data_IF_823914146784
#
_entry.id   IF_823914146784
#
_cell.length_a   1.000
_cell.length_b   1.000
_cell.length_c   1.000
_cell.angle_alpha   90.00
_cell.angle_beta   90.00
_cell.angle_gamma   90.00
#
_symmetry.space_group_name_H-M   'P 1'
#
loop_
_entity.id
_entity.type
_entity.pdbx_description
1 polymer ?
#
# COMPACT_ATOMS: atom_id res chain seq x y z
N UNK A 1 -23.27 -13.19 -11.26
CA UNK A 1 -23.29 -11.47 -11.59
C UNK A 1 -23.99 -11.17 -12.85
N UNK A 2 -24.80 -9.96 -12.05
CA UNK A 2 -25.75 -9.89 -13.08
C UNK A 2 -25.18 -8.38 -14.01
N UNK A 3 -24.85 -8.75 -15.35
CA UNK A 3 -24.26 -7.81 -16.02
C UNK A 3 -24.36 -6.64 -16.16
N UNK A 4 -24.30 -5.67 -15.58
CA UNK A 4 -24.96 -4.08 -15.50
C UNK A 4 -24.87 -3.74 -16.86
N UNK A 5 -25.87 -2.78 -17.52
CA UNK A 5 -26.28 -2.04 -18.67
C UNK A 5 -24.64 -0.86 -18.46
N UNK A 6 -23.89 -0.71 -17.56
CA UNK A 6 -22.82 0.16 -17.79
C UNK A 6 -21.56 -0.45 -17.51
N UNK A 7 -20.56 -0.45 -18.36
CA UNK A 7 -19.75 -1.31 -18.16
C UNK A 7 -18.30 0.02 -17.35
N UNK A 8 -18.00 -0.66 -16.70
CA UNK A 8 -16.65 -0.09 -16.03
C UNK A 8 -15.04 -0.96 -16.46
N UNK A 9 -14.40 -0.48 -17.16
CA UNK A 9 -12.91 -0.33 -17.30
C UNK A 9 -11.81 -0.13 -16.64
N UNK A 10 -10.49 -0.32 -16.93
CA UNK A 10 -9.28 0.36 -16.85
C UNK A 10 -8.97 0.88 -15.37
N UNK A 11 -9.57 0.36 -14.34
CA UNK A 11 -9.93 0.83 -13.19
C UNK A 11 -8.50 0.86 -12.39
N UNK A 12 -7.91 1.62 -11.89
CA UNK A 12 -6.62 2.26 -11.38
C UNK A 12 -6.58 3.50 -10.57
N UNK A 13 -5.98 3.01 -8.73
CA UNK A 13 -4.92 2.01 -8.81
C UNK A 13 -5.16 0.47 -8.46
N UNK A 14 -5.39 -0.70 -9.33
CA UNK A 14 -5.03 -1.95 -9.29
C UNK A 14 -3.96 -2.68 -9.11
N UNK A 15 -3.12 -3.49 -8.12
CA UNK A 15 -2.25 -3.75 -8.54
C UNK A 15 -2.55 -5.46 -8.68
N UNK A 16 -1.82 -6.18 -9.63
CA UNK A 16 -1.95 -7.59 -10.12
C UNK A 16 -3.52 -8.40 -10.23
N UNK A 17 -4.02 -7.36 -10.96
CA UNK A 17 -5.89 -7.52 -11.40
C UNK A 17 -5.97 -7.76 -9.43
N UNK A 18 -6.09 -6.74 -8.68
CA UNK A 18 -6.74 -6.89 -7.64
C UNK A 18 -6.12 -7.65 -6.55
N UNK A 19 -5.21 -8.37 -6.78
CA UNK A 19 -4.96 -9.79 -6.42
C UNK A 19 -4.50 -9.06 -4.88
N UNK A 20 -3.78 -7.55 -5.00
CA UNK A 20 -3.12 -7.30 -3.76
C UNK A 20 -3.62 -6.06 -3.94
N UNK A 21 -3.57 -5.46 -2.69
CA UNK A 21 -4.32 -3.60 -2.14
C UNK A 21 -2.79 -2.99 -3.07
N UNK A 22 -3.16 -2.02 -3.51
CA UNK A 22 -2.30 -0.29 -3.64
C UNK A 22 -2.14 0.08 -2.52
N UNK A 23 -0.74 0.78 -2.66
CA UNK A 23 0.20 1.17 -1.41
C UNK A 23 0.00 2.80 -1.56
N UNK A 24 -0.62 3.45 0.09
CA UNK A 24 -0.62 4.93 -0.05
C UNK A 24 -0.07 5.36 1.38
N UNK A 25 0.27 6.46 1.41
CA UNK A 25 0.29 6.96 2.90
C UNK A 25 -1.27 7.85 3.74
N UNK A 26 -1.16 7.87 4.82
CA UNK A 26 -2.05 8.95 5.55
C UNK A 26 -1.30 10.37 4.76
N UNK A 27 -2.57 10.78 4.31
CA UNK A 27 -2.23 12.57 3.95
C UNK A 27 -2.03 12.14 2.36
N UNK A 28 -2.13 11.07 2.04
CA UNK A 28 -1.56 11.14 0.42
C UNK A 28 -2.74 11.51 -0.49
N UNK A 29 -2.77 12.04 -1.62
CA UNK A 29 -3.85 12.09 -2.50
C UNK A 29 -3.72 11.09 -3.10
N UNK A 30 -4.70 9.81 -3.69
CA UNK A 30 -4.74 8.47 -4.01
C UNK A 30 -5.90 9.02 -5.08
N UNK A 31 -5.26 9.24 -6.74
CA UNK A 31 -5.94 9.17 -7.51
C UNK A 31 -6.67 8.10 -8.38
N UNK A 32 -7.97 7.96 -8.52
CA UNK A 32 -8.94 7.16 -9.02
C UNK A 32 -8.78 7.41 -10.35
N UNK A 33 -8.36 6.38 -11.50
CA UNK A 33 -9.31 6.59 -12.88
C UNK A 33 -10.41 5.25 -13.30
N UNK A 34 -10.72 5.51 -14.18
CA UNK A 34 -12.06 4.32 -14.73
C UNK A 34 -12.28 5.09 -16.32
N UNK A 35 -12.47 3.70 -17.59
CA UNK A 35 -13.10 4.13 -18.11
C UNK A 35 -14.59 3.92 -17.87
N UNK A 36 -15.72 4.48 -17.77
CA UNK A 36 -17.02 4.03 -18.27
C UNK A 36 -18.11 4.41 -18.71
N UNK A 37 -18.93 3.63 -19.80
CA UNK A 37 -19.18 3.85 -20.87
C UNK A 37 -20.62 3.00 -20.90
N UNK A 38 -21.19 2.78 -22.33
CA UNK A 38 -22.64 2.20 -22.48
C UNK A 38 -22.65 2.30 -23.70
N UNK A 39 -23.36 1.54 -24.78
CA UNK A 39 -23.99 2.05 -25.99
C UNK A 39 -24.91 3.05 -25.87
N UNK A 40 -24.59 3.85 -27.19
CA UNK A 40 -25.66 5.03 -27.70
C UNK A 40 -25.01 6.25 -27.17
N UNK A 41 -25.86 7.09 -27.14
CA UNK A 41 -25.25 8.93 -27.01
C UNK A 41 -25.79 9.44 -25.77
N UNK A 42 -26.34 8.44 -24.76
CA UNK A 42 -26.26 8.76 -23.35
C UNK A 42 -25.44 9.28 -22.73
N UNK A 43 -25.43 10.23 -21.73
CA UNK A 43 -24.38 10.59 -20.84
C UNK A 43 -24.31 9.57 -19.91
N UNK A 44 -23.12 9.16 -19.39
CA UNK A 44 -22.71 8.52 -18.23
C UNK A 44 -22.11 9.30 -17.30
N UNK A 45 -22.00 8.79 -15.95
CA UNK A 45 -20.97 9.84 -14.66
C UNK A 45 -20.60 8.62 -14.18
N UNK A 46 -19.39 8.45 -12.99
CA UNK A 46 -18.89 8.26 -12.57
C UNK A 46 -18.88 8.45 -10.99
N UNK A 47 -19.06 7.34 -9.80
CA UNK A 47 -19.21 7.95 -8.60
C UNK A 47 -17.99 6.98 -7.86
N UNK A 48 -16.84 7.54 -7.29
CA UNK A 48 -16.21 6.95 -6.62
C UNK A 48 -16.57 6.73 -5.12
N UNK A 49 -16.63 5.17 -4.76
CA UNK A 49 -17.32 5.05 -3.53
C UNK A 49 -15.92 4.52 -2.75
N UNK A 50 -15.47 5.13 -1.33
CA UNK A 50 -14.44 4.65 -0.37
C UNK A 50 -15.00 4.60 1.09
N UNK A 51 -14.45 3.22 1.54
CA UNK A 51 -14.68 2.85 2.62
C UNK A 51 -12.79 2.53 3.70
N UNK A 52 -13.27 2.84 4.71
CA UNK A 52 -11.63 2.50 5.66
C UNK A 52 -12.55 1.10 6.47
N UNK A 53 -11.67 0.16 6.57
CA UNK A 53 -11.61 -1.20 7.28
C UNK A 53 -10.97 -1.06 8.52
N UNK A 54 -10.34 -0.25 8.56
CA UNK A 54 -9.54 -0.73 9.71
C UNK A 54 -7.95 -1.09 9.78
N UNK A 55 -7.14 -1.12 11.09
CA UNK A 55 -6.13 -1.27 10.75
C UNK A 55 -5.46 -2.81 10.94
N UNK A 56 -6.75 -4.11 10.97
CA UNK A 56 -6.21 -5.50 10.82
C UNK A 56 -6.04 -5.83 9.44
N UNK A 57 -4.49 -6.53 9.07
CA UNK A 57 -4.52 -6.36 7.63
C UNK A 57 -5.05 -7.50 7.40
N UNK A 58 -5.66 -7.88 6.14
CA UNK A 58 -6.23 -9.24 5.29
C UNK A 58 -5.19 -10.56 6.34
N UNK A 59 -5.53 -11.10 6.93
CA UNK A 59 -4.82 -12.49 6.84
C UNK A 59 -4.32 -13.17 5.99
N UNK A 60 -3.64 -13.18 5.32
CA UNK A 60 -3.25 -14.60 3.72
C UNK A 60 -3.70 -15.51 5.07
N UNK A 61 -4.81 -16.18 3.80
CA UNK A 61 -5.15 -17.46 4.00
C UNK A 61 -4.10 -18.33 4.20
N UNK A 62 -4.00 -18.97 5.61
CA UNK A 62 -2.73 -20.19 5.66
C UNK A 62 -3.06 -21.14 5.01
N UNK A 63 -1.81 -21.25 3.86
CA UNK A 63 -1.65 -22.36 3.06
C UNK A 63 -2.32 -23.61 3.60
N UNK A 64 -3.22 -24.35 3.08
CA UNK A 64 -3.90 -25.47 3.46
C UNK A 64 -2.01 -26.47 3.64
N UNK A 65 -1.97 -26.98 4.54
CA UNK A 65 -1.08 -28.05 5.20
C UNK A 65 -0.60 -29.13 3.52
N UNK A 66 0.53 -28.90 3.28
CA UNK A 66 0.39 -29.86 1.60
C UNK A 66 0.80 -29.34 0.53
N UNK A 67 0.48 -28.34 0.37
CA UNK A 67 0.35 -27.31 -1.12
C UNK A 67 1.90 -26.36 -0.94
N UNK A 68 2.47 -26.65 -1.89
CA UNK A 68 3.58 -26.22 -2.38
C UNK A 68 3.59 -24.58 -2.12
N UNK A 69 4.40 -23.89 -1.79
CA UNK A 69 4.43 -22.29 -1.38
C UNK A 69 3.97 -21.53 -2.85
N UNK A 70 4.11 -22.17 -4.10
CA UNK A 70 4.00 -21.11 -5.29
C UNK A 70 2.21 -20.78 -5.22
N UNK A 71 1.12 -21.39 -4.05
CA UNK A 71 -0.12 -21.16 -4.43
C UNK A 71 -0.76 -20.65 -3.28
N UNK A 72 -0.03 -19.34 -2.31
CA UNK A 72 -0.94 -18.37 -1.48
C UNK A 72 -1.97 -17.56 -1.97
N UNK A 73 -3.29 -18.49 -2.39
CA UNK A 73 -4.23 -17.72 -2.30
C UNK A 73 -4.96 -16.37 -1.38
N UNK A 74 -4.35 -15.07 -2.29
CA UNK A 74 -4.83 -13.55 -1.72
C UNK A 74 -6.08 -14.33 -1.08
N UNK A 75 -6.39 -13.67 0.09
CA UNK A 75 -8.33 -14.00 0.37
C UNK A 75 -8.59 -12.87 -0.16
N UNK A 76 -9.94 -13.20 -0.73
CA UNK A 76 -11.02 -12.23 -1.67
C UNK A 76 -11.05 -11.08 -0.60
N UNK A 77 -10.53 -9.26 -0.52
CA UNK A 77 -11.27 -8.62 -0.38
C UNK A 77 -12.25 -8.67 0.78
N UNK A 78 -13.24 -9.50 -0.18
CA UNK A 78 -15.05 -9.24 0.08
C UNK A 78 -14.67 -10.39 1.73
N UNK A 79 -14.05 -11.10 1.39
CA UNK A 79 -13.63 -11.98 3.32
C UNK A 79 -13.21 -11.24 4.12
N UNK A 80 -12.66 -10.10 3.98
CA UNK A 80 -11.90 -9.52 4.79
C UNK A 80 -12.69 -8.45 5.43
N UNK A 81 -13.68 -8.29 4.97
CA UNK A 81 -14.62 -7.20 5.05
C UNK A 81 -15.77 -7.55 5.97
N UNK A 82 -15.75 -9.16 7.12
CA UNK A 82 -17.00 -9.25 7.61
C UNK A 82 -16.77 -9.10 9.23
N UNK A 83 -15.96 -7.89 9.56
CA UNK A 83 -15.57 -7.97 11.37
C UNK A 83 -15.37 -6.68 11.74
N UNK A 84 -15.28 -5.44 11.11
CA UNK A 84 -15.30 -4.27 11.18
C UNK A 84 -16.32 -3.40 11.25
N UNK A 85 -16.31 -2.32 12.32
CA UNK A 85 -17.42 -1.47 12.23
C UNK A 85 -17.69 -0.61 11.05
N UNK A 86 -19.06 -0.65 11.11
CA UNK A 86 -19.84 0.25 8.97
C UNK A 86 -19.60 1.40 9.45
N UNK A 87 -18.31 2.13 9.15
CA UNK A 87 -18.05 3.33 8.51
C UNK A 87 -18.69 3.29 7.31
N UNK A 88 -19.59 4.71 7.47
CA UNK A 88 -20.37 4.98 6.17
C UNK A 88 -19.25 5.50 5.15
N UNK A 89 -19.80 4.36 3.65
CA UNK A 89 -18.78 4.96 2.43
C UNK A 89 -18.44 6.38 2.51
N UNK A 90 -17.56 7.13 1.95
CA UNK A 90 -17.60 8.34 1.33
C UNK A 90 -18.37 7.86 -0.02
N UNK A 91 -18.77 9.07 -0.78
CA UNK A 91 -19.15 8.78 -2.07
C UNK A 91 -18.48 10.14 -2.37
N UNK A 92 -17.63 10.27 -3.77
CA UNK A 92 -17.20 11.71 -3.94
C UNK A 92 -17.21 11.21 -5.80
N UNK A 93 -17.71 12.96 -6.27
CA UNK A 93 -18.15 12.65 -7.68
C UNK A 93 -16.66 12.35 -8.66
N UNK A 94 -16.75 11.65 -9.79
CA UNK A 94 -15.93 11.35 -10.97
C UNK A 94 -15.68 12.41 -11.84
N UNK A 95 -14.78 13.01 -12.48
CA UNK A 95 -15.28 13.96 -13.36
C UNK A 95 -14.47 13.36 -14.56
N UNK A 96 -15.40 14.19 -15.86
CA UNK A 96 -15.01 13.58 -17.18
C UNK A 96 -13.09 13.76 -17.41
N UNK A 97 -12.32 12.50 -17.86
CA UNK A 97 -10.70 13.36 -18.54
C UNK A 97 -11.04 13.86 -20.19
N UNK A 98 -9.35 14.03 -20.53
CA UNK A 98 -9.43 13.94 -22.13
C UNK A 98 -10.12 13.63 -22.82
N UNK A 99 -9.91 11.89 -21.75
CA UNK A 99 -10.01 10.77 -22.96
C UNK A 99 -11.60 10.77 -22.77
N UNK A 100 -12.20 10.03 -24.39
CA UNK A 100 -13.54 9.55 -24.22
C UNK A 100 -13.71 8.48 -23.20
N UNK A 101 -14.95 8.79 -22.20
CA UNK A 101 -15.25 8.08 -21.38
C UNK A 101 -14.22 7.65 -20.38
N UNK A 102 -13.38 8.09 -20.15
CA UNK A 102 -12.77 8.56 -18.92
C UNK A 102 -13.00 9.24 -18.16
N UNK A 103 -13.13 8.53 -16.52
CA UNK A 103 -13.49 9.54 -15.49
C UNK A 103 -12.25 9.53 -14.14
N UNK A 104 -12.29 11.08 -13.75
CA UNK A 104 -11.17 10.72 -12.77
C UNK A 104 -11.97 11.25 -11.46
N UNK A 105 -11.25 10.80 -10.51
CA UNK A 105 -11.28 10.82 -8.68
C UNK A 105 -10.27 10.66 -7.74
N UNK A 106 -10.67 11.49 -6.61
CA UNK A 106 -9.18 10.89 -6.02
C UNK A 106 -9.77 10.97 -4.44
N UNK A 107 -9.09 10.55 -3.52
CA UNK A 107 -9.76 10.29 -2.11
C UNK A 107 -7.92 11.06 -1.32
N UNK A 108 -8.03 11.01 0.00
CA UNK A 108 -7.24 11.41 0.50
C UNK A 108 -7.70 10.64 2.35
N UNK A 109 -6.87 9.19 2.22
CA UNK A 109 -6.61 8.59 3.52
C UNK A 109 -6.33 8.98 4.72
N UNK A 110 -7.45 9.59 5.72
CA UNK A 110 -6.75 10.38 7.61
C UNK A 110 -6.08 8.85 8.26
N UNK A 111 -6.34 7.82 8.43
CA UNK A 111 -6.23 6.75 8.99
C UNK A 111 -5.15 5.77 8.53
N UNK A 112 -4.07 4.93 9.09
CA UNK A 112 -3.41 3.72 8.70
C UNK A 112 -4.39 2.90 8.90
N UNK A 113 -4.15 1.68 7.84
CA UNK A 113 -5.39 0.92 7.69
C UNK A 113 -5.25 0.51 6.27
N UNK A 114 -6.63 -0.39 6.25
CA UNK A 114 -7.04 -0.80 4.98
C UNK A 114 -8.17 -0.25 4.49
N UNK A 115 -7.86 0.51 3.53
CA UNK A 115 -9.08 1.38 2.57
C UNK A 115 -9.72 0.65 2.02
N UNK A 116 -10.72 0.56 0.99
CA UNK A 116 -11.31 0.06 -0.55
C UNK A 116 -11.89 1.01 -1.05
N UNK A 117 -11.63 1.14 -2.13
CA UNK A 117 -12.36 1.49 -3.33
C UNK A 117 -12.99 0.80 -4.29
N UNK A 118 -14.43 1.45 -4.83
CA UNK A 118 -14.84 1.32 -6.56
C UNK A 118 -15.28 2.29 -6.64
N UNK A 119 -15.46 1.80 -8.36
CA UNK A 119 -16.22 3.13 -9.06
C UNK A 119 -17.53 2.30 -9.53
N UNK A 120 -18.49 3.68 -9.32
CA UNK A 120 -20.39 2.99 -9.47
C UNK A 120 -19.99 3.66 -10.81
N UNK A 121 -20.65 3.12 -11.76
CA UNK A 121 -21.01 3.96 -12.94
C UNK A 121 -22.49 4.03 -13.20
N UNK A 122 -22.99 5.04 -13.83
CA UNK A 122 -24.56 5.26 -13.71
C UNK A 122 -25.25 6.40 -15.21
N UNK A 123 -26.06 6.01 -15.76
CA UNK A 123 -26.37 6.33 -16.78
C UNK A 123 -27.35 7.72 -16.21
N UNK A 124 -27.09 9.42 -16.70
CA UNK A 124 -27.17 10.28 -15.92
C UNK A 124 -28.23 11.27 -17.03
N UNK A 125 -29.68 11.30 -17.36
CA UNK A 125 -30.48 11.53 -17.83
C UNK A 125 -30.64 12.56 -17.70
N UNK A 126 -30.13 13.39 -16.60
CA UNK A 126 -30.27 14.90 -17.20
C UNK A 126 -29.02 15.44 -17.37
N UNK A 127 -27.93 15.05 -17.80
CA UNK A 127 -26.95 15.60 -18.65
C UNK A 127 -27.04 15.18 -19.90
N UNK A 128 -27.88 13.87 -20.38
CA UNK A 128 -28.05 13.86 -21.49
C UNK A 128 -29.46 14.46 -22.01
N UNK A 129 -30.38 15.05 -21.03
CA UNK A 129 -31.23 15.72 -21.47
C UNK A 129 -30.97 17.36 -21.60
N UNK A 130 -30.08 17.78 -20.82
CA UNK A 130 -29.38 19.44 -21.18
C UNK A 130 -28.77 19.32 -22.67
N UNK A 131 -27.83 18.14 -22.43
CA UNK A 131 -27.08 17.83 -23.73
C UNK A 131 -27.97 18.89 -24.89
N UNK A 132 -29.18 17.37 -25.04
CA UNK A 132 -30.16 17.52 -26.38
C UNK A 132 -30.29 18.63 -26.09
N UNK A 133 -31.08 19.45 -25.50
CA UNK A 133 -32.15 20.74 -25.33
C UNK A 133 -30.86 21.96 -25.50
N UNK A 134 -29.88 22.05 -25.22
CA UNK A 134 -29.42 22.96 -25.61
C UNK A 134 -28.61 23.11 -26.83
N UNK A 135 -28.12 21.78 -27.21
CA UNK A 135 -27.87 21.83 -28.95
C UNK A 135 -29.29 22.04 -30.18
N UNK A 136 -30.69 21.83 -29.54
CA UNK A 136 -31.39 21.72 -30.16
C UNK A 136 -31.52 23.57 -29.89
N UNK A 137 -31.61 24.43 -29.14
CA UNK A 137 -31.89 25.52 -28.95
C UNK A 137 -30.73 26.75 -29.91
N UNK A 138 -29.39 25.71 -29.84
CA UNK A 138 -28.89 26.28 -30.46
C UNK A 138 -28.84 26.28 -31.98
N UNK A 139 -29.60 25.36 -32.14
CA UNK A 139 -30.12 25.32 -33.61
C UNK A 139 -31.36 25.78 -33.84
N UNK A 140 -32.03 26.70 -33.29
CA UNK A 140 -32.50 27.76 -33.01
C UNK A 140 -34.60 26.44 -33.88
N UNK A 141 -34.60 25.62 -32.91
CA UNK A 141 -35.65 24.96 -33.25
C UNK A 141 -36.48 25.65 -32.08
N UNK A 142 -38.06 25.51 -32.67
CA UNK A 142 -39.14 25.99 -32.16
C UNK A 142 -40.14 25.14 -31.21
N UNK A 143 -41.48 25.68 -30.49
CA UNK A 143 -41.37 25.68 -29.57
C UNK A 143 -42.43 23.99 -29.96
N UNK A 144 -42.90 23.91 -31.41
CA UNK A 144 -43.80 22.75 -31.56
C UNK A 144 -42.63 21.54 -31.26
N UNK A 145 -41.63 22.20 -31.74
CA UNK A 145 -40.35 20.65 -31.80
C UNK A 145 -39.81 20.54 -30.61
N UNK A 146 -39.68 21.34 -29.53
CA UNK A 146 -39.37 21.07 -28.51
C UNK A 146 -39.98 20.98 -27.20
N UNK A 147 -41.73 21.48 -27.54
CA UNK A 147 -42.11 21.16 -26.31
C UNK A 147 -42.24 19.77 -25.57
N UNK A 148 -41.34 18.14 -26.38
CA UNK A 148 -41.77 17.12 -25.22
C UNK A 148 -40.78 16.96 -24.36
N UNK A 149 -39.41 17.93 -25.82
CA UNK A 149 -38.19 17.53 -24.64
C UNK A 149 -38.53 19.10 -23.27
N UNK A 150 -38.97 19.66 -23.42
CA UNK A 150 -39.01 20.34 -21.90
C UNK A 150 -40.13 19.61 -21.07
N UNK A 151 -40.92 19.03 -21.32
CA UNK A 151 -41.72 18.40 -20.39
C UNK A 151 -40.99 17.38 -19.94
N UNK A 152 -40.09 16.54 -20.98
CA UNK A 152 -38.97 15.59 -20.24
C UNK A 152 -38.05 16.04 -18.69
N UNK A 153 -38.10 16.89 -19.47
CA UNK A 153 -37.10 18.29 -18.50
C UNK A 153 -37.89 18.28 -17.24
N UNK A 154 -38.88 18.92 -17.41
CA UNK A 154 -39.75 18.89 -16.05
C UNK A 154 -39.66 17.61 -15.22
N UNK A 155 -39.97 16.83 -15.91
CA UNK A 155 -40.46 15.02 -15.14
C UNK A 155 -38.27 14.70 -14.64
N UNK A 156 -37.87 15.41 -15.18
CA UNK A 156 -36.46 14.69 -14.90
C UNK A 156 -36.13 15.37 -13.74
N UNK A 157 -36.47 16.72 -13.19
CA UNK A 157 -36.09 17.87 -12.40
C UNK A 157 -36.78 17.42 -11.16
N UNK A 158 -38.52 16.90 -11.49
CA UNK A 158 -39.18 16.75 -10.61
C UNK A 158 -38.64 15.43 -9.86
N UNK A 159 -38.45 14.42 -10.60
CA UNK A 159 -38.04 13.03 -9.84
C UNK A 159 -36.60 12.95 -8.95
N UNK A 160 -35.59 14.73 -9.61
CA UNK A 160 -34.36 14.75 -8.90
C UNK A 160 -34.70 15.20 -7.88
N UNK A 161 -35.35 16.29 -7.24
CA UNK A 161 -36.31 17.23 -6.57
C UNK A 161 -36.42 15.86 -5.28
N UNK A 162 -37.00 14.15 -5.53
CA UNK A 162 -37.15 13.54 -4.46
C UNK A 162 -35.92 13.27 -3.22
N UNK A 163 -34.75 13.13 -4.31
CA UNK A 163 -33.49 12.99 -4.03
C UNK A 163 -32.64 14.24 -3.14
N UNK A 164 -32.83 15.55 -3.03
CA UNK A 164 -32.69 16.60 -2.78
C UNK A 164 -33.30 16.92 -1.33
N UNK A 165 -32.42 16.74 -0.51
CA UNK A 165 -32.96 17.86 1.03
C UNK A 165 -34.40 18.74 0.65
N UNK A 166 -35.11 18.50 1.77
CA UNK A 166 -36.43 19.29 1.77
C UNK A 166 -36.45 21.11 1.25
N UNK A 167 -35.88 21.50 2.43
CA UNK A 167 -35.21 22.94 2.85
C UNK A 167 -34.39 23.29 1.19
N UNK A 168 -33.76 22.66 0.21
CA UNK A 168 -33.00 22.66 -1.06
C UNK A 168 -33.79 21.85 -2.83
N UNK A 169 -34.65 21.69 -2.54
CA UNK A 169 -35.70 21.66 -3.64
C UNK A 169 -36.38 22.57 -4.76
N UNK A 170 -36.75 23.32 -3.57
CA UNK A 170 -37.48 24.92 -4.51
C UNK A 170 -37.22 25.35 -5.75
N UNK A 171 -35.54 25.64 -6.31
CA UNK A 171 -35.09 25.88 -7.72
C UNK A 171 -35.35 24.75 -8.59
N UNK A 172 -35.33 23.25 -8.28
CA UNK A 172 -35.56 22.22 -8.83
C UNK A 172 -37.22 22.18 -9.62
N UNK A 173 -38.13 22.60 -8.34
CA UNK A 173 -39.39 22.46 -8.61
C UNK A 173 -40.16 24.01 -9.71
N UNK A 174 -39.37 24.99 -8.98
CA UNK A 174 -39.93 26.26 -10.02
C UNK A 174 -39.13 25.78 -11.38
N UNK A 175 -38.02 25.48 -11.52
CA UNK A 175 -37.56 24.68 -12.78
C UNK A 175 -37.67 24.57 -13.65
N UNK A 176 -38.79 22.99 -13.17
CA UNK A 176 -39.86 22.26 -13.55
C UNK A 176 -41.28 22.55 -14.15
N UNK A 177 -41.75 23.92 -12.87
CA UNK A 177 -43.02 24.37 -13.28
C UNK A 177 -42.44 25.50 -14.64
N UNK A 178 -41.74 26.46 -14.76
CA UNK A 178 -41.13 26.86 -15.65
C UNK A 178 -41.00 26.46 -16.89
N UNK A 179 -40.15 24.77 -17.13
CA UNK A 179 -39.98 24.57 -18.49
C UNK A 179 -42.12 23.97 -18.95
N UNK A 180 -42.86 23.94 -18.00
CA UNK A 180 -44.13 23.61 -18.49
C UNK A 180 -44.85 24.56 -18.96
N UNK A 181 -44.79 25.92 -18.71
CA UNK A 181 -45.30 26.95 -19.03
C UNK A 181 -45.35 27.35 -20.39
N UNK A 182 -46.34 28.48 -21.40
CA UNK A 182 -46.52 28.16 -22.79
C UNK A 182 -45.42 29.09 -22.77
N UNK A 183 -44.75 29.33 -24.54
CA UNK A 183 -44.16 30.69 -24.70
C UNK A 183 -42.64 30.23 -25.45
N UNK A 184 -41.73 31.23 -25.38
CA UNK A 184 -40.35 30.78 -26.23
C UNK A 184 -39.70 29.66 -25.23
N UNK A 185 -39.74 28.89 -26.05
CA UNK A 185 -38.18 27.17 -25.60
C UNK A 185 -37.01 28.14 -24.41
N UNK A 186 -36.33 28.96 -25.05
CA UNK A 186 -35.45 29.23 -24.91
C UNK A 186 -35.49 30.28 -23.28
N UNK A 187 -36.72 30.94 -22.92
CA UNK A 187 -36.99 31.39 -21.97
C UNK A 187 -37.79 29.86 -21.03
N UNK A 188 -38.31 29.09 -21.58
CA UNK A 188 -38.65 28.48 -20.49
C UNK A 188 -37.14 27.19 -20.28
N UNK A 189 -36.61 27.23 -20.80
CA UNK A 189 -35.25 26.47 -20.41
C UNK A 189 -34.32 27.24 -19.25
N UNK A 190 -34.52 28.54 -19.31
CA UNK A 190 -33.31 29.15 -18.79
C UNK A 190 -33.06 29.10 -17.45
N UNK A 191 -34.26 28.40 -16.41
CA UNK A 191 -33.87 28.20 -14.96
C UNK A 191 -33.19 27.18 -14.98
N UNK A 192 -33.92 25.98 -16.09
CA UNK A 192 -33.53 24.53 -15.56
C UNK A 192 -31.97 24.32 -16.45
N UNK A 193 -31.25 25.35 -17.20
CA UNK A 193 -30.33 25.46 -17.62
C UNK A 193 -29.55 26.37 -16.70
N UNK A 194 -29.94 26.90 -15.60
CA UNK A 194 -28.89 27.62 -14.85
C UNK A 194 -27.59 27.23 -13.98
N UNK A 195 -26.77 27.72 -13.52
CA UNK A 195 -26.20 27.57 -12.90
C UNK A 195 -26.14 26.63 -11.01
N UNK A 196 -27.16 27.15 -10.84
CA UNK A 196 -27.42 27.28 -9.38
C UNK A 196 -27.90 25.61 -9.57
N UNK A 197 -28.99 25.61 -10.04
CA UNK A 197 -29.46 24.39 -10.48
C UNK A 197 -28.51 23.41 -11.02
N UNK A 198 -27.37 23.71 -11.98
CA UNK A 198 -26.62 22.95 -12.06
C UNK A 198 -25.46 22.16 -11.32
N UNK A 199 -25.15 22.77 -10.20
CA UNK A 199 -24.55 22.90 -8.83
C UNK A 199 -25.47 21.93 -7.59
N UNK A 200 -26.87 22.00 -7.60
CA UNK A 200 -28.02 21.25 -6.99
C UNK A 200 -27.88 19.79 -7.83
N UNK A 201 -27.86 19.94 -8.92
CA UNK A 201 -27.65 18.24 -9.55
C UNK A 201 -26.54 17.75 -9.92
N UNK A 202 -24.99 18.59 -9.51
CA UNK A 202 -24.02 18.02 -9.12
C UNK A 202 -24.09 17.43 -7.86
N UNK A 203 -24.75 18.04 -6.71
CA UNK A 203 -24.09 17.43 -5.34
C UNK A 203 -25.23 16.58 -5.45
N UNK A 204 -26.44 16.57 -5.77
CA UNK A 204 -27.73 15.31 -5.54
C UNK A 204 -28.15 14.71 -6.77
N UNK A 205 -27.23 14.00 -7.50
CA UNK A 205 -27.18 13.10 -8.79
C UNK A 205 -28.90 12.86 -9.21
N UNK A 206 -29.36 12.45 -10.03
CA UNK A 206 -30.29 11.49 -10.26
C UNK A 206 -29.30 10.61 -10.75
N UNK A 207 -29.62 8.99 -10.53
CA UNK A 207 -28.55 8.37 -11.03
C UNK A 207 -29.58 7.05 -11.35
N UNK A 208 -29.17 6.60 -12.71
CA UNK A 208 -29.87 5.19 -13.36
C UNK A 208 -29.11 4.36 -13.70
N UNK A 209 -29.57 3.26 -13.67
CA UNK A 209 -29.29 1.83 -14.01
C UNK A 209 -27.34 1.71 -13.34
N UNK A 210 -27.40 1.88 -12.61
CA UNK A 210 -26.27 2.01 -11.55
C UNK A 210 -25.82 0.42 -11.87
N UNK A 211 -24.58 0.58 -12.35
CA UNK A 211 -23.97 -0.42 -12.16
C UNK A 211 -22.47 -0.51 -11.27
N UNK A 212 -22.48 -1.13 -9.89
CA UNK A 212 -21.47 -1.28 -8.90
C UNK A 212 -20.25 -2.02 -9.68
N UNK A 213 -19.28 -1.33 -9.65
CA UNK A 213 -17.76 -1.87 -10.14
C UNK A 213 -17.32 -2.65 -9.09
N UNK A 214 -16.31 -3.36 -9.50
CA UNK A 214 -15.28 -4.23 -8.47
C UNK A 214 -14.71 -3.66 -7.19
N UNK A 215 -14.60 -3.88 -6.00
CA UNK A 215 -14.35 -3.47 -4.73
C UNK A 215 -12.52 -3.45 -5.43
N UNK A 216 -11.71 -2.37 -4.71
CA UNK A 216 -10.09 -2.66 -5.04
C UNK A 216 -9.49 -2.09 -3.45
N UNK A 217 -8.57 -2.94 -3.42
CA UNK A 217 -8.07 -2.61 -1.79
C UNK A 217 -6.73 -1.55 -1.78
N UNK A 218 -7.16 -0.70 -0.93
CA UNK A 218 -5.59 0.26 -0.78
C UNK A 218 -5.11 0.25 0.41
N UNK A 219 -3.70 -0.42 1.11
CA UNK A 219 -3.22 0.02 1.91
C UNK A 219 -2.60 1.28 2.44
N UNK A 220 -3.12 1.59 3.31
CA UNK A 220 -2.53 2.92 3.65
C UNK A 220 -1.82 3.22 4.84
N UNK A 221 -0.55 3.19 5.22
CA UNK A 221 0.82 3.56 5.92
C UNK A 221 0.83 4.91 6.67
N UNK A 222 1.91 4.58 7.42
CA UNK A 222 2.39 6.23 7.82
C UNK A 222 3.25 6.88 7.05
N UNK A 223 3.29 8.07 7.35
CA UNK A 223 3.95 9.13 6.40
C UNK A 223 5.62 8.57 5.89
N UNK A 224 6.13 7.89 6.65
CA UNK A 224 7.68 7.70 6.60
C UNK A 224 7.56 6.25 6.13
N UNK A 225 6.47 5.27 5.34
CA UNK A 225 6.43 4.18 4.67
C UNK A 225 6.50 4.60 2.93
N UNK A 226 6.43 5.95 2.80
CA UNK A 226 6.69 6.92 1.71
C UNK A 226 8.27 6.98 1.03
N UNK A 227 8.88 7.77 2.36
CA UNK A 227 9.43 8.17 2.45
C UNK A 227 10.60 8.28 3.60
N UNK A 228 11.45 7.85 4.09
CA UNK A 228 12.39 8.42 4.95
C UNK A 228 14.20 7.97 4.81
N UNK A 229 14.65 8.98 5.33
CA UNK A 229 16.03 8.81 5.50
C UNK A 229 16.58 7.93 6.41
N UNK A 230 17.50 7.22 5.86
CA UNK A 230 18.54 5.95 6.44
C UNK A 230 19.83 6.02 7.01
N UNK A 231 20.07 5.65 8.51
CA UNK A 231 22.03 6.02 8.54
C UNK A 231 22.58 4.69 8.92
N UNK A 232 23.05 4.29 8.03
CA UNK A 232 23.99 2.94 8.47
C UNK A 232 24.59 3.26 9.51
N UNK A 233 24.75 2.31 10.90
CA UNK A 233 25.43 2.42 11.94
C UNK A 233 25.81 0.88 12.07
N UNK A 234 27.35 0.77 12.28
CA UNK A 234 27.80 -0.33 12.99
C UNK A 234 28.49 -0.25 14.58
N UNK A 235 28.01 -0.88 15.33
CA UNK A 235 27.62 -0.48 16.95
C UNK A 235 28.75 -1.20 16.81
N UNK A 236 29.40 -2.42 16.40
CA UNK A 236 31.05 -2.75 16.58
C UNK A 236 31.89 -1.36 16.30
N UNK A 237 31.55 -0.56 15.39
CA UNK A 237 32.57 0.29 15.30
C UNK A 237 32.18 1.89 16.00
N UNK A 238 32.14 1.41 16.97
CA UNK A 238 31.46 2.75 18.25
C UNK A 238 32.34 2.84 19.17
N UNK A 239 33.03 1.99 19.65
CA UNK A 239 33.86 1.96 20.38
C UNK A 239 35.24 2.71 20.65
N UNK A 240 35.26 3.83 19.43
CA UNK A 240 36.26 4.58 19.85
C UNK A 240 37.85 3.64 19.39
N UNK A 241 38.97 4.33 20.08
CA UNK A 241 40.45 3.65 19.97
C UNK A 241 40.91 3.75 21.51
N UNK A 242 42.06 2.75 21.54
CA UNK A 242 42.19 2.56 22.72
C UNK A 242 43.44 3.49 22.90
N UNK A 243 44.65 3.54 24.04
CA UNK A 243 45.62 4.31 23.78
C UNK A 243 46.91 3.83 23.38
N UNK A 244 47.01 2.67 22.35
CA UNK A 244 47.83 2.46 21.32
C UNK A 244 47.08 2.71 19.90
N UNK A 245 45.90 3.22 19.81
CA UNK A 245 45.92 3.48 18.67
C UNK A 245 44.99 2.36 18.02
N UNK A 246 44.55 1.23 18.67
CA UNK A 246 43.58 0.26 18.36
C UNK A 246 42.23 0.37 18.23
N UNK A 247 41.66 0.12 17.37
CA UNK A 247 40.08 0.11 17.39
C UNK A 247 39.85 -1.02 19.02
N UNK A 248 39.02 -0.06 19.33
CA UNK A 248 37.90 -0.70 20.58
C UNK A 248 36.63 -1.20 19.96
N UNK A 249 35.71 -2.96 19.73
CA UNK A 249 35.06 -2.94 19.87
C UNK A 249 33.96 -2.09 20.31
N UNK A 250 32.88 -1.61 20.03
CA UNK A 250 31.93 -0.80 20.74
C UNK A 250 30.68 -1.73 20.98
N UNK A 251 29.73 -1.52 21.56
CA UNK A 251 28.83 -2.18 21.71
C UNK A 251 27.37 -1.52 21.58
N UNK A 252 26.03 -1.83 22.32
CA UNK A 252 25.13 -1.11 21.91
C UNK A 252 24.77 0.13 22.80
N UNK A 253 25.36 0.00 23.86
CA UNK A 253 26.19 1.42 25.13
C UNK A 253 26.28 2.71 24.55
N UNK A 254 27.75 1.98 23.57
CA UNK A 254 28.57 3.45 22.74
C UNK A 254 27.83 3.77 21.47
N UNK A 255 27.03 2.29 21.10
CA UNK A 255 25.92 2.70 19.96
C UNK A 255 24.97 4.02 20.02
N UNK A 256 24.22 4.18 21.17
CA UNK A 256 23.46 4.86 21.57
C UNK A 256 24.31 6.34 22.05
N UNK A 257 25.76 6.51 22.04
CA UNK A 257 26.06 7.86 22.24
C UNK A 257 25.84 8.61 20.83
N UNK A 258 26.14 7.64 19.95
CA UNK A 258 25.73 8.54 18.42
C UNK A 258 24.17 8.94 17.96
N UNK A 259 23.08 8.29 18.35
CA UNK A 259 22.16 8.53 18.23
C UNK A 259 21.79 10.19 18.01
N UNK A 260 22.29 10.78 19.05
CA UNK A 260 21.65 12.33 19.29
C UNK A 260 22.33 12.94 17.91
N UNK A 261 23.55 12.82 17.19
CA UNK A 261 24.21 12.97 16.63
C UNK A 261 23.53 12.58 15.19
N UNK A 262 22.93 11.66 14.73
CA UNK A 262 22.40 10.85 13.25
C UNK A 262 21.09 11.87 13.68
N UNK A 263 20.49 12.07 14.77
CA UNK A 263 18.58 12.77 14.84
C UNK A 263 19.07 14.47 14.46
N UNK A 264 20.12 14.70 15.20
CA UNK A 264 20.47 16.25 14.87
C UNK A 264 20.74 16.20 13.09
N UNK A 265 21.39 15.27 11.86
CA UNK A 265 21.41 14.99 11.02
C UNK A 265 20.03 15.26 9.85
N UNK A 266 19.28 14.78 10.45
CA UNK A 266 18.07 15.15 10.06
C UNK A 266 17.28 13.63 9.30
N UNK A 267 18.20 12.37 10.19
CA UNK A 267 17.66 10.91 9.97
C UNK A 267 16.59 10.14 10.59
N UNK A 268 15.79 9.51 9.82
CA UNK A 268 14.54 8.97 10.50
C UNK A 268 14.66 7.81 10.84
N UNK A 269 15.72 7.01 10.20
CA UNK A 269 15.81 5.68 10.80
C UNK A 269 17.60 5.30 10.67
N UNK A 270 17.69 4.51 11.96
CA UNK A 270 19.10 3.94 11.81
C UNK A 270 19.06 2.34 11.62
N UNK A 271 19.85 2.16 10.64
CA UNK A 271 20.00 0.67 9.81
C UNK A 271 21.37 0.10 10.66
N UNK A 272 21.23 -1.33 11.16
CA UNK A 272 22.27 -1.98 11.52
C UNK A 272 22.41 -2.92 10.86
N UNK A 273 24.11 -2.92 10.42
CA UNK A 273 23.83 -4.09 9.07
C UNK A 273 24.10 -5.46 11.04
N UNK A 274 24.13 -6.90 10.05
CA UNK A 274 23.81 -8.02 11.27
C UNK A 274 24.31 -7.97 12.50
N UNK A 275 23.91 -8.13 13.49
CA UNK A 275 24.27 -7.99 14.53
C UNK A 275 24.62 -9.28 15.70
N UNK A 276 24.27 -10.21 15.06
CA UNK A 276 24.16 -11.52 15.44
C UNK A 276 25.52 -12.53 15.69
N UNK A 277 25.80 -13.49 16.27
CA UNK A 277 27.01 -13.98 16.34
C UNK A 277 27.75 -14.16 15.04
N UNK A 278 28.73 -14.03 14.60
CA UNK A 278 29.82 -14.03 13.48
C UNK A 278 30.62 -15.45 14.06
N UNK A 279 30.59 -16.38 12.45
CA UNK A 279 30.91 -17.46 12.46
C UNK A 279 32.24 -17.43 12.82
N UNK A 280 33.26 -18.82 13.11
CA UNK A 280 34.39 -19.25 12.87
C UNK A 280 35.41 -20.10 12.28
N UNK A 281 34.08 -20.68 11.50
CA UNK A 281 34.85 -21.50 10.45
C UNK A 281 35.01 -20.46 9.14
N UNK A 282 35.93 -20.60 8.89
CA UNK A 282 36.59 -19.84 7.55
C UNK A 282 36.33 -18.48 7.66
N UNK A 283 36.45 -17.60 9.06
CA UNK A 283 36.39 -15.95 9.30
C UNK A 283 37.63 -15.50 8.42
N UNK A 284 36.66 -14.71 7.85
CA UNK A 284 37.85 -13.29 7.21
C UNK A 284 38.76 -12.79 8.36
N UNK A 285 39.51 -12.10 7.71
CA UNK A 285 40.65 -11.40 8.69
C UNK A 285 40.56 -9.77 8.01
N UNK A 286 41.47 -9.03 8.33
CA UNK A 286 41.03 -7.94 7.76
C UNK A 286 41.56 -7.86 6.34
N UNK A 287 40.60 -6.86 5.91
CA UNK A 287 40.55 -6.26 4.53
C UNK A 287 39.95 -7.76 3.68
N UNK A 288 39.40 -8.90 3.70
CA UNK A 288 38.53 -10.05 3.68
C UNK A 288 39.95 -10.77 3.44
N UNK A 289 41.15 -10.85 3.76
CA UNK A 289 42.33 -11.76 3.83
C UNK A 289 41.02 -13.27 4.42
N UNK A 290 41.48 -14.37 3.70
CA UNK A 290 40.75 -15.29 3.90
C UNK A 290 41.40 -16.13 5.46
N UNK A 291 42.21 -15.41 5.59
CA UNK A 291 42.96 -16.37 7.21
C UNK A 291 42.73 -15.04 8.19
N UNK A 292 41.84 -15.37 9.13
CA UNK A 292 41.63 -14.73 10.33
C UNK A 292 42.88 -14.62 11.32
N UNK A 293 43.43 -13.22 11.53
CA UNK A 293 44.16 -13.62 12.81
C UNK A 293 43.03 -13.50 14.69
N UNK A 294 43.94 -13.95 16.25
CA UNK A 294 42.80 -14.44 16.70
C UNK A 294 42.48 -13.31 17.39
N UNK A 295 42.26 -12.10 16.83
CA UNK A 295 41.45 -10.81 17.04
C UNK A 295 40.86 -10.20 16.33
N UNK A 296 40.84 -10.86 15.11
CA UNK A 296 39.72 -10.14 13.64
C UNK A 296 38.58 -10.64 14.32
N UNK A 297 37.48 -9.74 14.01
CA UNK A 297 36.01 -9.69 14.11
C UNK A 297 35.19 -10.10 13.09
N UNK A 298 35.40 -10.80 12.12
CA UNK A 298 35.27 -12.01 10.67
C UNK A 298 34.25 -10.46 10.40
N UNK A 299 33.42 -10.89 9.08
CA UNK A 299 32.36 -10.73 8.71
C UNK A 299 31.26 -10.37 9.55
N UNK A 300 30.33 -9.54 9.06
CA UNK A 300 28.58 -9.39 10.01
C UNK A 300 28.29 -10.17 9.52
N UNK A 301 27.82 -11.09 7.92
CA UNK A 301 27.18 -11.40 7.67
C UNK A 301 27.31 -12.88 7.60
N UNK A 302 28.60 -12.84 8.04
CA UNK A 302 28.82 -14.79 7.85
C UNK A 302 28.32 -14.91 9.60
N UNK A 303 26.78 -14.55 9.65
CA UNK A 303 25.95 -15.35 10.48
C UNK A 303 26.00 -16.66 11.33
N UNK A 304 25.73 -16.15 12.13
CA UNK A 304 25.93 -17.55 13.26
C UNK A 304 27.14 -18.25 13.89
N UNK A 305 27.05 -19.08 15.22
CA UNK A 305 27.83 -19.42 15.61
C UNK A 305 27.23 -20.59 17.02
N UNK A 306 28.14 -21.38 17.69
CA UNK A 306 27.76 -21.94 18.92
C UNK A 306 26.81 -20.89 20.00
N UNK A 307 26.77 -19.69 19.93
CA UNK A 307 26.31 -18.63 20.44
C UNK A 307 24.94 -18.33 19.70
N UNK A 308 24.36 -19.07 19.11
CA UNK A 308 23.27 -18.73 18.00
C UNK A 308 23.32 -17.93 17.03
N UNK A 309 21.97 -18.05 16.12
CA UNK A 309 21.84 -17.39 14.41
C UNK A 309 21.09 -16.10 14.56
N UNK A 310 20.26 -16.13 13.96
CA UNK A 310 19.64 -14.90 13.11
C UNK A 310 18.67 -14.00 14.20
N UNK A 311 18.03 -15.06 15.52
CA UNK A 311 17.39 -14.24 16.38
C UNK A 311 18.56 -13.82 18.29
N UNK A 312 19.88 -13.90 17.80
CA UNK A 312 20.81 -13.91 19.01
C UNK A 312 21.67 -12.51 18.81
N UNK A 313 22.03 -11.66 19.52
CA UNK A 313 22.85 -10.96 19.41
C UNK A 313 24.49 -11.37 19.87
N UNK A 314 25.24 -10.91 19.15
CA UNK A 314 26.69 -11.00 18.77
C UNK A 314 27.03 -10.64 20.27
N UNK A 315 27.51 -11.88 21.42
CA UNK A 315 27.88 -11.29 22.55
C UNK A 315 29.08 -10.08 23.37
N UNK A 316 29.56 -9.30 22.51
CA UNK A 316 30.58 -8.79 22.44
C UNK A 316 29.82 -7.49 22.19
N UNK A 317 28.45 -6.81 21.66
CA UNK A 317 27.75 -6.26 21.33
C UNK A 317 26.62 -5.57 22.72
N UNK A 318 26.77 -6.86 23.59
CA UNK A 318 25.71 -6.92 24.78
C UNK A 318 24.79 -8.01 24.56
N UNK A 319 23.70 -8.12 25.83
CA UNK A 319 22.24 -8.68 25.71
C UNK A 319 21.29 -8.10 24.98
N UNK A 320 20.39 -8.85 24.42
CA UNK A 320 19.12 -8.82 24.37
C UNK A 320 18.44 -7.31 24.59
N UNK A 321 18.24 -7.30 25.65
CA UNK A 321 18.32 -6.11 26.87
C UNK A 321 18.88 -5.02 26.56
N UNK A 322 20.17 -4.97 26.32
CA UNK A 322 21.38 -3.71 26.23
C UNK A 322 20.79 -3.45 24.28
N UNK A 323 20.41 -4.34 23.41
CA UNK A 323 19.85 -3.96 22.38
C UNK A 323 18.01 -3.16 22.71
N UNK A 324 17.19 -3.55 23.49
CA UNK A 324 15.70 -3.25 23.72
C UNK A 324 16.22 -1.80 24.16
N UNK A 325 16.91 -1.77 25.08
CA UNK A 325 17.64 -0.12 25.73
C UNK A 325 18.23 1.05 24.42
N UNK A 326 18.78 0.34 23.57
CA UNK A 326 19.13 0.86 22.21
C UNK A 326 17.74 1.17 21.61
N UNK A 327 17.30 0.64 20.98
CA UNK A 327 15.93 0.58 20.56
C UNK A 327 14.99 1.79 21.10
N UNK A 328 14.97 1.83 22.59
CA UNK A 328 13.90 2.65 23.57
C UNK A 328 15.14 3.79 23.33
N UNK A 329 16.21 3.96 23.41
CA UNK A 329 17.04 5.44 22.93
C UNK A 329 16.50 6.29 21.83
N UNK A 330 16.96 5.12 21.08
CA UNK A 330 16.57 5.66 19.63
C UNK A 330 15.10 6.59 19.25
N UNK A 331 14.17 5.67 20.09
CA UNK A 331 12.98 6.10 20.00
C UNK A 331 12.71 7.54 20.45
N UNK A 332 13.36 7.55 21.90
CA UNK A 332 13.86 8.46 22.72
C UNK A 332 13.97 9.76 21.57
N UNK A 333 15.23 10.00 20.56
CA UNK A 333 15.19 10.69 19.72
C UNK A 333 14.94 11.01 18.70
N UNK A 334 13.44 10.27 18.63
CA UNK A 334 12.53 10.19 17.38
C UNK A 334 13.41 9.18 15.92
N UNK A 335 14.17 8.37 16.44
CA UNK A 335 14.56 7.42 15.66
C UNK A 335 13.71 6.16 15.14
N UNK A 336 13.81 5.51 14.77
CA UNK A 336 13.29 3.91 14.21
C UNK A 336 14.89 3.49 13.80
N UNK A 337 14.42 1.92 14.27
CA UNK A 337 15.67 1.18 14.24
C UNK A 337 15.40 -0.35 12.66
N UNK A 338 16.30 -0.23 11.81
CA UNK A 338 15.88 -0.86 11.10
C UNK A 338 17.33 -1.97 11.22
N UNK A 339 17.22 -3.55 10.65
CA UNK A 339 17.74 -4.27 10.99
C UNK A 339 18.32 -5.21 9.32
N UNK A 340 19.52 -5.57 9.35
CA UNK A 340 19.77 -6.42 8.07
C UNK A 340 18.98 -8.02 8.40
N UNK A 341 18.39 -8.30 7.29
CA UNK A 341 17.68 -9.68 7.36
C UNK A 341 18.73 -10.41 6.21
N UNK A 342 19.68 -10.47 6.37
CA UNK A 342 20.88 -11.07 5.63
C UNK A 342 20.54 -12.73 5.55
N UNK A 343 19.69 -13.88 4.81
CA UNK A 343 19.61 -15.23 5.40
C UNK A 343 20.42 -15.55 4.65
N UNK A 344 22.00 -16.00 5.16
CA UNK A 344 22.78 -16.55 4.52
C UNK A 344 23.28 -17.12 6.09
N UNK A 345 24.02 -18.10 6.13
CA UNK A 345 24.79 -18.47 7.38
C UNK A 345 26.16 -18.89 7.55
N UNK A 346 26.75 -18.78 8.79
CA UNK A 346 28.52 -19.29 8.43
C UNK A 346 28.14 -20.64 8.87
N UNK A 347 29.03 -21.15 8.06
CA UNK A 347 29.32 -22.85 8.34
C UNK A 347 28.86 -23.48 10.06
N UNK A 348 29.04 -22.65 10.71
CA UNK A 348 28.95 -23.07 12.44
C UNK A 348 27.28 -22.61 12.53
N UNK A 349 26.79 -21.75 11.80
CA UNK A 349 25.38 -21.53 12.30
C UNK A 349 24.67 -23.18 12.67
N UNK A 350 24.07 -22.60 13.47
CA UNK A 350 23.13 -23.80 14.06
C UNK A 350 22.00 -24.43 13.07
N UNK A 351 21.42 -24.16 12.10
CA UNK A 351 20.92 -24.44 10.93
C UNK A 351 21.64 -24.82 10.15
N UNK A 352 22.58 -25.06 10.08
CA UNK A 352 23.59 -25.88 9.01
C UNK A 352 23.94 -26.76 9.36
N UNK A 353 23.97 -26.95 10.62
CA UNK A 353 23.70 -28.60 11.46
C UNK A 353 22.03 -29.33 11.73
N UNK A 354 21.62 -28.38 12.25
CA UNK A 354 19.72 -29.12 12.36
C UNK A 354 19.31 -29.16 11.23
N UNK A 355 19.46 -28.49 10.13
CA UNK A 355 18.98 -28.31 8.90
C UNK A 355 19.45 -28.40 7.57
N UNK A 356 20.60 -29.67 7.61
CA UNK A 356 21.36 -29.19 6.56
C UNK A 356 20.79 -29.29 5.00
N UNK A 357 19.49 -29.50 5.04
CA UNK A 357 18.60 -29.43 3.82
C UNK A 357 17.91 -28.19 3.29
N UNK A 358 18.11 -27.52 4.10
CA UNK A 358 17.76 -25.75 3.78
C UNK A 358 19.33 -25.61 2.90
N UNK A 359 20.52 -26.14 2.57
CA UNK A 359 21.37 -25.80 1.72
C UNK A 359 21.97 -27.18 0.61
N UNK A 360 22.76 -25.93 -0.13
CA UNK A 360 23.02 -26.83 -2.00
C UNK A 360 23.91 -27.82 -1.24
N UNK A 361 24.05 -29.07 -1.29
CA UNK A 361 24.57 -30.24 -1.34
C UNK A 361 25.42 -30.33 -2.30
N UNK A 362 26.77 -30.07 -2.52
CA UNK A 362 27.60 -30.43 -3.58
C UNK A 362 27.73 -31.90 -3.59
N UNK A 363 28.05 -32.60 -4.80
CA UNK A 363 28.42 -34.22 -5.18
C UNK A 363 29.41 -35.07 -4.22
N UNK A 364 30.42 -34.32 -3.39
CA UNK A 364 31.36 -34.68 -2.42
C UNK A 364 30.80 -34.89 -1.13
N UNK A 365 29.26 -34.18 -0.72
CA UNK A 365 28.92 -34.12 0.30
C UNK A 365 28.88 -33.37 1.50
N UNK A 366 30.19 -31.91 0.55
CA UNK A 366 29.87 -30.67 1.01
C UNK A 366 28.89 -29.40 0.90
N UNK A 367 28.76 -28.66 2.01
CA UNK A 367 27.74 -27.69 1.59
C UNK A 367 28.35 -26.52 0.39
N UNK A 368 27.51 -26.34 -0.53
CA UNK A 368 28.04 -25.08 -1.23
C UNK A 368 28.57 -23.82 -0.31
N UNK A 369 29.10 -22.87 -0.33
CA UNK A 369 29.79 -22.00 -0.14
C UNK A 369 28.98 -20.50 -0.76
N UNK A 370 28.87 -19.46 -0.53
CA UNK A 370 28.78 -18.18 -1.41
C UNK A 370 29.84 -18.05 -2.33
N UNK A 371 29.65 -17.76 -3.92
CA UNK A 371 30.80 -17.50 -5.08
C UNK A 371 30.30 -16.20 -5.61
N UNK A 372 31.16 -16.00 -6.19
CA UNK A 372 31.00 -15.18 -7.09
C UNK A 372 32.02 -14.75 -8.07
N UNK A 373 32.18 -16.11 -9.36
CA UNK A 373 33.93 -16.57 -9.17
C UNK A 373 34.57 -15.54 -10.28
N UNK A 374 35.77 -15.37 -10.04
CA UNK A 374 36.78 -16.05 -9.62
C UNK A 374 36.54 -15.67 -7.72
N UNK A 375 35.53 -15.00 -6.96
CA UNK A 375 35.80 -14.71 -5.90
C UNK A 375 34.94 -15.76 -4.82
N UNK A 376 35.02 -15.97 -3.69
CA UNK A 376 34.69 -17.00 -2.78
C UNK A 376 34.58 -16.29 -1.39
N UNK A 377 33.77 -16.94 -1.17
CA UNK A 377 32.86 -16.24 0.50
C UNK A 377 32.97 -17.41 1.57
N UNK A 378 34.37 -18.29 1.61
CA UNK A 378 33.51 -19.85 2.12
C UNK A 378 33.36 -19.71 3.45
N UNK A 379 33.28 -18.80 4.35
CA UNK A 379 32.91 -18.05 5.34
C UNK A 379 30.94 -18.43 5.28
N UNK A 380 29.98 -18.17 4.44
CA UNK A 380 29.05 -17.69 3.76
C UNK A 380 28.31 -19.53 3.14
N UNK A 381 27.34 -19.60 4.18
CA UNK A 381 26.50 -20.43 3.12
C UNK A 381 25.16 -19.94 3.31
N UNK A 382 24.79 -19.64 1.53
CA UNK A 382 24.20 -19.40 1.49
C UNK A 382 22.68 -19.89 1.44
N UNK A 383 21.02 -20.18 1.79
CA UNK A 383 19.72 -20.71 2.44
C UNK A 383 19.31 -21.03 1.12
N UNK A 384 19.17 -22.64 0.35
CA UNK A 384 18.56 -22.90 -0.68
C UNK A 384 16.58 -22.97 -0.17
N UNK A 385 16.33 -22.25 -0.72
CA UNK A 385 14.73 -21.79 -0.61
C UNK A 385 14.14 -23.31 -1.15
N UNK A 386 14.05 -23.85 -2.42
CA UNK A 386 13.44 -24.57 -2.97
C UNK A 386 13.74 -25.88 -2.20
N UNK A 387 14.46 -26.28 -1.38
CA UNK A 387 14.48 -27.53 -0.82
C UNK A 387 13.69 -27.77 -0.05
N UNK A 388 12.78 -26.63 0.88
CA UNK A 388 12.10 -26.76 1.86
C UNK A 388 11.70 -25.47 1.93
N UNK A 389 10.47 -25.39 1.18
CA UNK A 389 10.07 -23.67 1.20
C UNK A 389 9.39 -23.17 2.02
N UNK A 390 8.24 -24.03 2.79
CA UNK A 390 7.58 -23.95 3.91
C UNK A 390 8.49 -24.09 5.28
N UNK A 391 9.15 -24.89 5.77
CA UNK A 391 10.16 -25.09 6.63
C UNK A 391 11.30 -23.79 6.95
N UNK A 392 11.72 -23.38 5.72
CA UNK A 392 12.34 -21.66 5.91
C UNK A 392 11.31 -20.74 5.78
N UNK A 393 10.21 -20.71 5.42
CA UNK A 393 9.55 -19.58 5.47
C UNK A 393 8.93 -19.94 7.18
N UNK A 394 8.36 -21.25 7.77
CA UNK A 394 8.08 -20.83 8.52
C UNK A 394 9.37 -20.38 9.80
N UNK A 395 10.77 -20.51 9.64
CA UNK A 395 11.61 -20.32 10.51
C UNK A 395 11.59 -18.82 10.38
N UNK A 396 12.02 -18.48 9.53
CA UNK A 396 12.22 -16.45 8.87
C UNK A 396 11.17 -16.09 9.30
N UNK A 397 9.63 -16.16 9.16
CA UNK A 397 9.05 -15.56 9.90
C UNK A 397 8.92 -15.87 11.73
N UNK A 398 9.20 -16.42 11.85
CA UNK A 398 9.59 -16.67 13.51
C UNK A 398 10.57 -15.75 14.28
N UNK A 399 11.90 -15.58 12.99
CA UNK A 399 13.02 -14.64 13.51
C UNK A 399 12.29 -13.06 13.47
N UNK A 400 11.85 -13.05 12.27
CA UNK A 400 11.03 -11.63 12.09
C UNK A 400 10.02 -11.19 12.93
N UNK A 401 9.50 -12.23 13.84
CA UNK A 401 8.49 -11.38 15.20
C UNK A 401 9.03 -11.36 16.08
N UNK A 402 10.69 -12.35 15.96
CA UNK A 402 11.38 -12.35 17.75
C UNK A 402 11.63 -10.98 17.36
N UNK A 403 12.44 -9.90 16.05
CA UNK A 403 12.49 -8.81 16.43
C UNK A 403 11.22 -7.57 15.97
N UNK A 404 10.35 -8.18 15.70
CA UNK A 404 9.64 -7.02 15.88
C UNK A 404 9.31 -6.96 17.12
N UNK A 405 8.88 -7.85 18.11
CA UNK A 405 8.81 -8.12 19.78
C UNK A 405 9.68 -7.04 20.57
N UNK A 406 11.16 -7.31 19.99
CA UNK A 406 12.16 -5.78 20.23
C UNK A 406 12.14 -4.50 19.83
N UNK A 407 10.83 -4.27 19.04
CA UNK A 407 11.20 -2.97 18.86
C UNK A 407 11.58 -2.37 17.28
N UNK A 408 12.15 -3.18 16.46
CA UNK A 408 12.32 -3.37 14.78
C UNK A 408 11.50 -2.63 14.17
#
# INVERSE_FOLDING_TARGET
VVAGRIEIDDVAPVVSCGRYPAKAVVGEVVPVKAAVWREGHDAVSATLVVRYHGTAYPRLAAAPAGLAASHVEAVPIEDVVGGSQRVKPQRLPMSPGREPDVFHGQFVPDAVGLWTFRVDGWSDPIATWRKNVTAKLDAGQGESELNNDLLIGAQLLERAATGVPRQDRYPLIQAAEQLRQPGDPFTRAGAALAPDVAALLAEYPLRELITRGEQHGVWVDRPLARFSSWYELFPRSTGGWDADGQPVHGTFATASKALPRVARMGFDIVYLPPIHPIGKVHRKGRNNSVTAAPKDVGSPWAIGSAKGGHDAVHPKLGTIEDFDDFVTEARGQGLEVALDLALQCAPDHPWAKDHPEWFTVLPDGTIAYAENPPKKYQDIYPVNFDNDPAGIYAEVLRVVRFWISHGV
#
